data_IF_006055942931
#
_entry.id   IF_006055942931
#
_cell.length_a   1.000
_cell.length_b   1.000
_cell.length_c   1.000
_cell.angle_alpha   90.00
_cell.angle_beta   90.00
_cell.angle_gamma   90.00
#
_symmetry.space_group_name_H-M   'P 1'
#
loop_
_entity.id
_entity.type
_entity.pdbx_description
1 polymer ?
#
# COMPACT_ATOMS: atom_id res chain seq x y z
N UNK A 1 6.84 13.52 -1.19
CA UNK A 1 6.40 12.71 0.18
C UNK A 1 5.39 13.45 0.93
N UNK A 2 6.29 14.53 1.46
CA UNK A 2 5.42 15.42 2.68
C UNK A 2 3.90 15.77 2.72
N UNK A 3 3.45 15.74 1.08
CA UNK A 3 1.84 15.90 0.90
C UNK A 3 0.60 15.08 1.37
N UNK A 4 0.78 13.79 1.75
CA UNK A 4 -0.03 13.08 1.82
C UNK A 4 0.15 12.24 3.35
N UNK A 5 0.74 12.55 4.30
CA UNK A 5 0.70 12.10 5.51
C UNK A 5 -0.10 13.33 6.85
N UNK A 6 -1.02 14.17 6.73
CA UNK A 6 -1.77 14.57 7.40
C UNK A 6 -1.32 14.86 8.79
N UNK A 7 0.27 15.25 9.03
CA UNK A 7 1.05 14.94 10.08
C UNK A 7 0.75 13.62 11.03
N UNK A 8 0.32 12.64 10.08
CA UNK A 8 1.06 11.22 11.11
C UNK A 8 2.39 10.83 10.49
N UNK A 9 2.78 9.80 11.43
CA UNK A 9 3.91 9.57 11.61
C UNK A 9 4.19 8.25 9.99
N UNK A 10 5.27 8.53 9.39
CA UNK A 10 4.79 7.20 8.25
C UNK A 10 4.69 5.54 8.56
N UNK A 11 5.36 5.43 9.68
CA UNK A 11 4.82 4.25 10.36
C UNK A 11 3.52 3.96 10.85
N UNK A 12 2.75 5.00 11.08
CA UNK A 12 1.64 5.17 11.50
C UNK A 12 0.39 3.54 11.07
N UNK A 13 -0.01 2.97 11.32
CA UNK A 13 -0.97 1.89 11.20
C UNK A 13 -2.32 2.52 10.46
N UNK A 14 -2.52 1.55 9.24
CA UNK A 14 -3.36 1.96 8.52
C UNK A 14 -4.41 0.86 8.41
N UNK A 15 -5.72 0.91 7.87
CA UNK A 15 -6.67 -0.45 7.92
C UNK A 15 -5.94 -0.66 6.37
N UNK A 16 -5.89 -2.20 6.96
CA UNK A 16 -5.30 -3.08 5.56
C UNK A 16 -6.31 -2.91 4.09
N UNK A 17 -7.54 -2.86 4.67
CA UNK A 17 -8.53 -2.84 3.41
C UNK A 17 -8.75 -1.34 2.65
N UNK A 18 -8.13 -0.37 3.33
CA UNK A 18 -8.13 0.99 2.40
C UNK A 18 -6.54 0.30 1.30
N UNK A 19 -5.42 0.44 2.04
CA UNK A 19 -4.29 -0.30 1.31
C UNK A 19 -4.51 -1.52 -0.14
N UNK A 20 -5.46 -2.62 0.67
CA UNK A 20 -5.45 -3.48 -0.44
C UNK A 20 -6.59 -2.81 -1.96
N UNK A 21 -7.48 -1.91 -1.56
CA UNK A 21 -8.15 -1.47 -2.15
C UNK A 21 -7.26 -0.81 -3.15
N UNK A 22 -6.34 -0.06 -2.83
CA UNK A 22 -5.63 0.90 -3.29
C UNK A 22 -4.28 0.20 -4.48
N UNK A 23 -3.86 -0.88 -4.10
CA UNK A 23 -2.82 -1.68 -4.51
C UNK A 23 -4.04 -2.60 -6.09
N UNK A 24 -5.34 -3.04 -5.46
CA UNK A 24 -6.44 -3.24 -6.22
C UNK A 24 -6.50 -2.89 -7.62
N UNK A 25 -6.35 -1.35 -7.34
CA UNK A 25 -6.80 -0.43 -8.67
C UNK A 25 -5.68 -0.07 -8.93
N UNK A 26 -4.55 0.08 -8.46
CA UNK A 26 -3.16 -0.14 -9.34
C UNK A 26 -2.89 -1.33 -9.94
N UNK A 27 -3.28 -2.20 -10.25
CA UNK A 27 -3.36 -3.65 -11.42
C UNK A 27 -3.30 -5.16 -10.11
N UNK A 28 -3.14 -4.90 -8.73
CA UNK A 28 -2.74 -6.39 -7.67
C UNK A 28 -3.59 -7.05 -7.83
N UNK A 29 -3.36 -8.24 -7.95
CA UNK A 29 -4.82 -9.69 -7.38
C UNK A 29 -4.70 -9.28 -6.23
N UNK A 30 -6.04 -8.73 -5.44
CA UNK A 30 -6.02 -8.54 -3.86
C UNK A 30 -6.97 -9.85 -3.65
N UNK A 31 -8.14 -10.75 -4.80
CA UNK A 31 -8.81 -11.44 -4.61
C UNK A 31 -7.69 -13.19 -4.00
N UNK A 32 -6.44 -13.07 -4.39
CA UNK A 32 -6.12 -13.92 -3.84
C UNK A 32 -5.57 -13.90 -2.16
N UNK A 33 -5.65 -12.81 -1.59
CA UNK A 33 -5.08 -12.69 -0.41
C UNK A 33 -6.28 -12.52 0.43
N UNK A 34 -6.84 -13.50 0.74
CA UNK A 34 -7.90 -13.91 1.58
C UNK A 34 -7.60 -14.30 2.80
N UNK A 35 -6.29 -14.73 3.38
CA UNK A 35 -5.64 -14.19 5.19
C UNK A 35 -5.23 -13.45 5.24
N UNK A 36 -4.70 -12.80 6.61
CA UNK A 36 -3.97 -11.92 6.73
C UNK A 36 -2.46 -12.33 6.33
N UNK A 37 -2.01 -13.39 6.30
CA UNK A 37 -0.71 -13.71 6.25
C UNK A 37 -0.11 -13.94 4.58
N UNK A 38 -1.72 -13.37 3.55
CA UNK A 38 -1.27 -13.57 2.14
C UNK A 38 -1.42 -12.04 2.01
N UNK A 39 -2.27 -10.95 2.77
CA UNK A 39 -2.31 -9.93 2.59
C UNK A 39 -1.38 -8.96 2.98
N UNK A 40 -0.65 -9.97 3.97
CA UNK A 40 1.30 -9.22 4.53
C UNK A 40 1.58 -9.38 3.85
N UNK A 41 1.99 -10.80 2.85
CA UNK A 41 3.04 -11.03 1.70
C UNK A 41 2.84 -10.26 0.40
N UNK A 42 1.56 -9.79 0.50
CA UNK A 42 1.31 -8.77 -0.85
C UNK A 42 1.45 -7.48 -0.59
N UNK A 43 1.46 -6.98 0.48
CA UNK A 43 1.55 -5.73 1.10
C UNK A 43 3.04 -5.55 1.10
N UNK A 44 3.66 -7.30 1.01
CA UNK A 44 5.44 -6.73 1.69
C UNK A 44 6.09 -6.96 0.09
N UNK A 45 5.25 -7.94 -1.06
CA UNK A 45 5.85 -7.57 -2.22
C UNK A 45 5.64 -5.97 -2.63
N UNK A 46 4.92 -5.30 -2.27
CA UNK A 46 4.64 -3.82 -2.98
C UNK A 46 5.51 -2.83 -2.25
N UNK A 47 5.93 -3.49 -1.14
CA UNK A 47 7.12 -2.44 -0.16
C UNK A 47 8.82 -2.99 -0.86
N UNK A 48 8.54 -4.18 -1.31
CA UNK A 48 9.99 -4.12 -1.87
C UNK A 48 10.33 -3.74 -2.86
N UNK A 49 9.37 -3.41 -3.94
CA UNK A 49 9.15 -2.62 -5.21
C UNK A 49 9.55 -1.00 -4.83
N UNK A 50 8.87 -0.66 -4.00
CA UNK A 50 8.54 0.58 -3.95
C UNK A 50 8.91 2.05 -2.23
N UNK A 51 8.95 0.68 -1.37
CA UNK A 51 9.52 0.88 -0.22
C UNK A 51 10.89 -0.04 0.68
N UNK A 52 11.65 -0.26 -0.28
CA UNK A 52 12.55 -1.32 -0.06
C UNK A 52 13.28 -1.27 1.18
N UNK A 53 13.19 0.35 2.04
CA UNK A 53 13.57 0.13 3.06
C UNK A 53 13.07 -0.09 4.20
N UNK A 54 11.46 -0.53 4.06
CA UNK A 54 10.66 -1.61 5.01
C UNK A 54 9.72 -1.81 4.21
N UNK A 55 9.79 -3.53 4.57
CA UNK A 55 9.09 -4.49 3.61
C UNK A 55 8.27 -5.59 4.70
N UNK A 56 8.15 -5.28 6.12
CA UNK A 56 7.53 -5.69 7.09
C UNK A 56 6.15 -6.53 6.58
N UNK A 57 5.45 -5.65 5.65
CA UNK A 57 4.07 -6.30 5.24
C UNK A 57 2.99 -5.99 6.10
N UNK A 58 3.53 -4.93 6.48
CA UNK A 58 2.09 -3.76 7.45
C UNK A 58 1.92 -2.94 6.58
N UNK A 59 0.53 -2.74 7.01
CA UNK A 59 -0.21 -1.57 6.51
C UNK A 59 0.01 -0.53 7.32
N UNK A 60 0.87 0.59 6.38
CA UNK A 60 1.10 1.98 6.83
C UNK A 60 1.10 3.00 5.98
N UNK A 61 0.98 4.42 7.07
CA UNK A 61 0.64 5.54 6.33
C UNK A 61 1.11 6.04 5.05
N UNK A 62 2.42 5.35 5.11
CA UNK A 62 3.87 5.39 4.19
C UNK A 62 3.83 4.87 2.49
N UNK A 63 3.43 3.50 3.21
CA UNK A 63 2.93 2.76 1.92
C UNK A 63 1.71 2.76 1.51
N UNK A 64 0.46 3.56 1.91
CA UNK A 64 -0.80 3.71 1.29
C UNK A 64 -1.10 5.14 0.71
N UNK A 65 0.28 6.10 1.38
CA UNK A 65 0.62 7.69 0.47
C UNK A 65 1.07 6.78 -0.68
N UNK A 66 2.36 6.27 -1.02
CA UNK A 66 2.90 5.65 -2.54
C UNK A 66 2.07 4.92 -3.11
N UNK A 67 0.87 4.19 -2.63
CA UNK A 67 0.16 3.57 -3.72
C UNK A 67 -0.84 4.27 -4.31
N UNK A 68 -1.38 5.53 -3.23
CA UNK A 68 -2.33 6.75 -3.91
C UNK A 68 -1.42 7.55 -4.67
N UNK A 69 0.21 7.89 -4.57
CA UNK A 69 0.78 8.98 -5.19
C UNK A 69 0.58 8.09 -6.53
N UNK A 70 0.92 6.53 -6.57
CA UNK A 70 1.32 6.05 -7.98
C UNK A 70 -0.04 5.59 -8.69
N UNK A 71 -1.18 5.41 -7.96
CA UNK A 71 -2.69 5.46 -8.54
C UNK A 71 -2.61 7.27 -8.96
N UNK A 72 -2.15 8.15 -8.62
CA UNK A 72 -2.73 9.75 -8.71
C UNK A 72 -1.55 9.72 -10.27
N UNK A 73 -0.57 9.23 -10.67
CA UNK A 73 0.64 9.28 -11.46
C UNK A 73 0.04 8.56 -12.94
N UNK A 74 -0.27 7.30 -12.33
CA UNK A 74 -0.18 6.48 -13.45
C UNK A 74 -1.73 6.48 -13.93
N UNK A 75 -2.36 7.13 -13.12
CA UNK A 75 -4.58 6.84 -13.28
C UNK A 75 -4.82 5.74 -13.00
N UNK A 76 -5.48 5.46 -12.08
CA UNK A 76 -6.74 4.51 -11.96
C UNK A 76 -7.13 3.63 -13.48
N UNK A 77 -6.11 2.01 -14.21
CA UNK A 77 -6.70 2.02 -15.17
C UNK A 77 -8.54 2.04 -15.13
N UNK A 78 -8.86 3.03 -16.31
CA UNK A 78 -10.53 3.09 -16.35
C UNK A 78 -11.02 1.96 -17.17
#
# INVERSE_FOLDING_TARGET
>A
MQRYLANQPPDAPVECAALLTALQRYGYDVAAAQTPQMQRKLIAAFQMHFRPRDYRGEADAETLAIARALLAKYGAAQ
#
